data_IF_453221129004
#
_entry.id   IF_453221129004
#
_cell.length_a   1.000
_cell.length_b   1.000
_cell.length_c   1.000
_cell.angle_alpha   90.00
_cell.angle_beta   90.00
_cell.angle_gamma   90.00
#
_symmetry.space_group_name_H-M   'P 1'
#
loop_
_entity.id
_entity.type
_entity.pdbx_description
1 polymer ?
#
# COMPACT_ATOMS: atom_id res chain seq x y z
N UNK A 1 35.40 15.01 -6.02
CA UNK A 1 33.61 15.85 -6.17
C UNK A 1 32.66 13.96 -6.14
N UNK A 2 32.34 13.67 -5.12
CA UNK A 2 31.45 12.45 -4.68
C UNK A 2 30.07 12.41 -5.37
N UNK A 3 29.46 12.04 -6.44
CA UNK A 3 28.32 11.76 -6.26
C UNK A 3 27.57 12.38 -5.81
N UNK A 4 26.32 12.97 -5.50
CA UNK A 4 25.05 13.09 -4.90
C UNK A 4 24.07 12.13 -4.88
N UNK A 5 24.02 11.35 -3.61
CA UNK A 5 22.86 10.20 -3.35
C UNK A 5 21.46 10.73 -4.07
N UNK A 6 21.39 10.79 -4.87
CA UNK A 6 19.71 10.78 -4.87
C UNK A 6 18.88 10.83 -3.53
N UNK A 7 18.57 11.69 -3.05
CA UNK A 7 17.44 11.69 -1.39
C UNK A 7 16.66 10.82 -2.51
N UNK A 8 16.13 9.40 -1.85
CA UNK A 8 14.92 9.13 -1.66
C UNK A 8 13.98 9.39 -0.47
N UNK A 9 13.16 9.93 -0.87
CA UNK A 9 12.16 10.43 0.27
C UNK A 9 11.75 9.00 0.75
N UNK A 10 11.21 9.10 1.98
CA UNK A 10 10.96 7.85 3.32
C UNK A 10 9.50 6.89 2.21
N UNK A 11 8.68 7.65 1.61
CA UNK A 11 8.11 6.96 0.78
C UNK A 11 8.38 6.08 -0.48
N UNK A 12 9.35 6.30 -0.93
CA UNK A 12 9.94 5.01 -1.89
C UNK A 12 11.00 3.99 -1.29
N UNK A 13 11.39 4.73 0.41
CA UNK A 13 12.21 3.73 0.56
C UNK A 13 11.10 2.19 1.08
N UNK A 14 9.76 2.44 1.32
CA UNK A 14 9.15 1.63 2.11
C UNK A 14 8.36 1.01 1.14
N UNK A 15 8.14 1.34 0.10
CA UNK A 15 7.29 1.22 -1.25
C UNK A 15 8.39 0.09 -1.50
N UNK A 16 9.55 0.41 -2.00
CA UNK A 16 10.45 -0.12 -2.64
C UNK A 16 11.06 -1.61 -1.32
N UNK A 17 10.69 -1.57 -0.63
CA UNK A 17 10.86 -2.63 0.86
C UNK A 17 9.74 -3.75 0.49
N UNK A 18 8.65 -3.22 0.51
CA UNK A 18 7.41 -4.23 0.43
C UNK A 18 7.69 -4.79 -1.18
N UNK A 19 8.00 -3.95 -2.26
CA UNK A 19 8.07 -4.60 -3.64
C UNK A 19 9.09 -5.79 -3.59
N UNK A 20 10.11 -5.67 -2.99
CA UNK A 20 11.51 -6.13 -3.06
C UNK A 20 11.72 -7.16 -2.51
N UNK A 21 10.52 -6.90 -0.90
CA UNK A 21 11.37 -7.87 0.06
C UNK A 21 12.05 -8.04 1.08
N UNK A 22 12.94 -6.64 0.95
CA UNK A 22 14.14 -6.10 1.79
C UNK A 22 13.41 -5.72 2.57
N UNK A 23 14.49 -5.63 4.05
CA UNK A 23 14.01 -4.21 5.11
C UNK A 23 13.93 -3.07 4.66
N UNK A 24 13.47 -2.16 5.11
CA UNK A 24 13.41 -0.87 5.02
C UNK A 24 14.68 -0.33 5.73
N UNK A 25 15.21 0.73 4.74
CA UNK A 25 16.32 1.53 5.05
C UNK A 25 16.26 2.14 6.14
N UNK A 26 14.88 2.73 6.61
CA UNK A 26 14.77 3.45 7.39
C UNK A 26 13.98 2.99 8.45
N UNK A 27 13.90 3.68 9.73
CA UNK A 27 12.74 2.96 10.72
C UNK A 27 12.19 4.32 11.18
N UNK A 28 10.30 4.38 10.87
CA UNK A 28 10.04 5.57 11.80
C UNK A 28 9.96 6.16 13.08
N UNK A 29 10.61 4.64 14.04
CA UNK A 29 10.72 4.91 15.48
C UNK A 29 12.12 5.88 15.57
N UNK A 30 12.89 5.92 14.39
CA UNK A 30 14.17 6.95 14.32
C UNK A 30 14.17 8.07 13.27
N UNK A 31 12.83 8.36 13.09
CA UNK A 31 12.59 9.53 12.23
C UNK A 31 11.57 10.65 13.30
N UNK A 32 12.49 12.14 13.74
CA UNK A 32 11.29 12.96 14.57
C UNK A 32 11.01 14.18 13.38
N UNK A 33 10.48 13.85 12.19
CA UNK A 33 10.35 14.55 10.99
C UNK A 33 8.70 14.75 10.76
N UNK A 34 8.06 15.64 11.11
CA UNK A 34 6.30 15.38 10.70
C UNK A 34 6.39 15.24 9.24
N UNK A 35 5.02 14.51 8.96
CA UNK A 35 4.60 14.48 7.64
C UNK A 35 3.98 15.46 7.04
N UNK A 36 5.07 15.86 5.77
CA UNK A 36 4.14 17.33 4.73
C UNK A 36 2.95 17.27 4.91
N UNK A 37 2.02 17.31 5.13
CA UNK A 37 0.30 17.65 4.83
C UNK A 37 -0.28 18.24 5.91
N UNK A 38 -0.18 18.17 6.99
CA UNK A 38 -1.13 18.09 8.74
C UNK A 38 -0.32 19.64 9.03
N UNK A 39 0.38 20.71 8.54
CA UNK A 39 0.11 21.56 8.73
C UNK A 39 -0.11 22.65 7.33
N UNK A 40 -0.24 21.78 5.86
CA UNK A 40 -0.57 22.72 5.10
C UNK A 40 -2.46 22.77 4.95
N UNK A 41 -3.63 22.37 5.35
CA UNK A 41 -4.63 22.51 5.25
C UNK A 41 -5.15 23.55 6.11
N UNK A 42 -3.73 24.53 6.85
CA UNK A 42 -4.26 25.43 8.07
C UNK A 42 -4.00 26.69 7.24
N UNK A 43 -3.21 27.14 6.34
CA UNK A 43 -2.64 28.03 5.67
C UNK A 43 -3.73 28.31 3.98
N UNK A 44 -4.31 29.54 4.92
CA UNK A 44 -5.44 30.38 3.72
C UNK A 44 -4.29 31.34 3.14
N UNK A 45 -3.75 30.53 2.17
CA UNK A 45 -2.93 31.22 0.84
C UNK A 45 -3.91 31.10 -0.52
N UNK A 46 -4.11 32.05 -0.61
CA UNK A 46 -4.79 32.39 -1.87
C UNK A 46 -4.77 31.64 -3.56
N UNK A 47 -2.80 31.57 -3.52
CA UNK A 47 -2.70 30.65 -4.92
C UNK A 47 -3.11 28.95 -5.11
N UNK A 48 -3.86 28.50 -3.87
CA UNK A 48 -3.65 27.63 -3.96
C UNK A 48 -4.46 26.33 -4.84
N UNK A 49 -4.98 26.76 -5.76
CA UNK A 49 -5.78 26.15 -6.63
C UNK A 49 -5.21 25.29 -7.78
N UNK A 50 -3.67 25.21 -8.02
CA UNK A 50 -2.94 24.56 -8.52
C UNK A 50 -1.72 23.25 -8.05
N UNK A 51 -1.49 23.95 -6.81
CA UNK A 51 -0.56 23.11 -5.79
C UNK A 51 -1.39 23.10 -4.58
N UNK A 52 -2.47 23.14 -4.30
CA UNK A 52 -3.00 22.57 -3.46
C UNK A 52 -3.51 21.17 -3.55
N UNK A 53 -3.79 20.44 -4.02
CA UNK A 53 -4.51 19.51 -5.00
C UNK A 53 -3.02 18.37 -4.52
N UNK A 54 -2.03 19.09 -4.97
CA UNK A 54 -0.31 18.47 -5.28
C UNK A 54 -0.29 18.21 -3.87
N UNK A 55 -0.16 19.30 -2.99
CA UNK A 55 0.29 18.90 -1.63
C UNK A 55 -0.63 17.66 -0.84
N UNK A 56 -1.63 17.84 -0.84
CA UNK A 56 -2.71 16.35 -0.32
C UNK A 56 -2.53 15.54 -0.55
N UNK A 57 -1.88 15.30 -1.84
CA UNK A 57 -1.76 13.85 -2.94
C UNK A 57 -0.38 13.42 -2.49
N UNK A 58 0.44 14.42 -2.11
CA UNK A 58 1.88 13.83 -1.70
C UNK A 58 1.53 13.51 0.04
N UNK A 59 1.08 14.34 0.68
CA UNK A 59 0.58 13.59 2.42
C UNK A 59 0.02 12.40 2.54
N UNK A 60 -1.01 12.21 1.40
CA UNK A 60 -1.49 10.63 1.06
C UNK A 60 -0.45 9.71 0.49
N UNK A 61 0.25 10.26 0.03
CA UNK A 61 1.25 8.96 -0.62
C UNK A 61 2.37 8.81 1.20
N UNK A 62 2.70 9.71 2.01
CA UNK A 62 3.60 9.17 2.41
C UNK A 62 2.78 8.69 3.66
N UNK A 63 1.62 8.32 3.96
CA UNK A 63 1.04 8.02 4.60
C UNK A 63 0.14 6.25 4.28
N UNK A 64 0.45 6.61 3.14
CA UNK A 64 0.19 5.17 2.01
C UNK A 64 1.58 4.09 2.40
N UNK A 65 2.44 4.90 2.58
CA UNK A 65 3.97 4.51 2.44
C UNK A 65 4.44 4.18 4.11
N UNK A 66 3.88 4.50 4.83
CA UNK A 66 3.57 4.21 6.63
C UNK A 66 2.97 2.94 6.62
N UNK A 67 1.74 2.69 5.97
CA UNK A 67 1.04 1.76 6.15
C UNK A 67 1.99 0.14 5.55
N UNK A 68 2.69 0.68 4.39
CA UNK A 68 3.54 -0.23 3.10
C UNK A 68 4.48 -0.73 4.10
N UNK A 69 5.15 0.34 4.92
CA UNK A 69 6.18 -0.45 6.21
C UNK A 69 5.67 -0.81 7.24
N UNK A 70 4.36 -0.60 7.27
CA UNK A 70 3.92 -1.87 8.81
C UNK A 70 3.69 -2.96 8.04
N UNK A 71 3.06 -3.58 6.61
CA UNK A 71 2.58 -4.16 6.04
C UNK A 71 4.02 -5.27 5.84
N UNK A 72 5.08 -4.69 5.57
CA UNK A 72 6.45 -5.74 5.46
C UNK A 72 6.81 -5.89 7.00
N UNK A 73 6.93 -5.01 7.96
CA UNK A 73 7.34 -5.06 9.15
C UNK A 73 6.67 -6.83 9.97
N UNK A 74 4.94 -6.64 9.56
CA UNK A 74 4.23 -7.36 10.63
C UNK A 74 3.84 -8.70 9.60
N UNK A 75 4.04 -8.47 8.49
CA UNK A 75 3.76 -9.78 7.31
C UNK A 75 5.30 -10.64 7.16
N UNK A 76 5.86 -9.61 6.55
CA UNK A 76 6.65 -10.48 6.23
C UNK A 76 8.89 -9.81 6.24
N UNK A 77 8.53 -9.73 7.86
CA UNK A 77 9.83 -9.65 8.18
C UNK A 77 10.30 -11.10 8.72
N UNK A 78 11.49 -11.05 9.26
CA UNK A 78 12.17 -12.33 9.42
C UNK A 78 11.15 -12.64 10.80
N UNK A 79 10.76 -11.64 11.64
CA UNK A 79 10.35 -12.01 12.92
C UNK A 79 8.72 -12.55 12.49
N UNK A 80 8.15 -11.83 11.80
CA UNK A 80 6.38 -12.51 11.43
C UNK A 80 6.30 -13.53 10.45
N UNK A 81 7.74 -14.34 10.06
CA UNK A 81 7.62 -15.71 9.77
C UNK A 81 7.68 -16.58 10.59
N UNK A 82 7.64 -16.23 11.60
CA UNK A 82 7.19 -17.22 13.07
C UNK A 82 6.05 -17.14 13.63
N UNK A 83 4.59 -16.18 13.24
CA UNK A 83 3.69 -16.16 13.94
C UNK A 83 3.03 -17.24 12.98
N UNK A 84 1.98 -17.29 14.29
CA UNK A 84 0.47 -18.23 14.15
C UNK A 84 -0.55 -18.33 13.44
N UNK A 85 -1.10 -18.56 12.98
CA UNK A 85 -2.28 -18.43 11.66
C UNK A 85 -3.02 -17.21 12.34
N UNK A 86 -3.70 -17.24 13.19
CA UNK A 86 -4.21 -16.57 14.36
C UNK A 86 -3.85 -15.28 14.39
N UNK A 87 -2.52 -15.09 14.83
CA UNK A 87 -1.83 -13.59 14.69
C UNK A 87 -1.43 -13.04 12.74
N UNK A 88 -1.43 -13.95 11.95
CA UNK A 88 -1.22 -13.42 10.77
C UNK A 88 -2.50 -13.08 10.57
N UNK A 89 -3.70 -13.67 10.84
CA UNK A 89 -5.54 -13.16 10.36
C UNK A 89 -5.47 -11.77 11.19
N UNK A 90 -5.47 -11.72 12.19
CA UNK A 90 -4.90 -10.47 13.30
C UNK A 90 -4.36 -9.35 12.52
N UNK A 91 -3.14 -9.75 12.27
CA UNK A 91 -2.71 -8.83 11.58
C UNK A 91 -3.05 -8.06 9.94
N UNK A 92 -3.76 -9.31 9.43
CA UNK A 92 -4.15 -8.94 7.95
C UNK A 92 -5.31 -7.97 8.43
N UNK A 93 -5.99 -7.98 9.36
CA UNK A 93 -7.45 -7.67 9.66
C UNK A 93 -7.15 -6.17 9.33
N UNK A 94 -6.22 -5.94 10.80
CA UNK A 94 -6.35 -4.55 11.30
C UNK A 94 -5.14 -3.70 10.33
N UNK A 95 -4.44 -4.13 9.42
CA UNK A 95 -4.01 -3.38 8.43
C UNK A 95 -4.78 -3.37 7.20
N UNK A 96 -5.93 -3.92 6.86
CA UNK A 96 -6.65 -3.62 5.70
C UNK A 96 -7.93 -2.62 6.51
N UNK A 97 -8.51 -2.39 7.34
CA UNK A 97 -9.05 -1.64 8.54
C UNK A 97 -8.26 -0.05 8.06
N UNK A 98 -6.82 -0.41 8.60
CA UNK A 98 -6.24 1.05 8.70
C UNK A 98 -5.55 1.37 7.40
N UNK A 99 -5.76 0.66 6.05
CA UNK A 99 -5.60 0.69 4.57
C UNK A 99 -6.98 1.54 4.50
N UNK A 100 -8.58 0.64 4.41
CA UNK A 100 -9.36 1.30 4.58
C UNK A 100 -9.53 2.57 4.94
N UNK A 101 -9.07 2.65 5.85
CA UNK A 101 -9.51 3.79 6.99
C UNK A 101 -8.76 5.07 6.12
N UNK A 102 -7.12 4.82 5.92
CA UNK A 102 -6.12 5.76 4.80
C UNK A 102 -7.14 6.11 3.93
N UNK A 103 -8.07 5.24 2.71
CA UNK A 103 -8.62 5.52 1.88
C UNK A 103 -9.33 6.42 1.57
N UNK A 104 -10.45 6.30 2.67
CA UNK A 104 -11.36 7.60 3.24
C UNK A 104 -11.18 8.68 3.37
N UNK A 105 -9.44 8.95 3.79
CA UNK A 105 -8.90 9.94 3.93
C UNK A 105 -8.78 10.86 2.92
N UNK A 106 -8.07 10.19 1.38
CA UNK A 106 -8.29 10.25 0.22
C UNK A 106 -9.46 10.87 -0.33
N UNK A 107 -9.55 12.62 -1.04
CA UNK A 107 -10.56 13.18 -1.61
C UNK A 107 -11.53 12.26 -3.05
N UNK A 108 -12.37 12.21 -3.02
CA UNK A 108 -13.33 11.58 -3.39
C UNK A 108 -12.11 11.27 -5.16
N UNK A 109 -11.86 12.78 -5.57
CA UNK A 109 -11.40 12.45 -7.03
C UNK A 109 -10.12 11.75 -7.33
N UNK A 110 -9.41 11.50 -6.20
CA UNK A 110 -8.07 10.61 -6.11
C UNK A 110 -8.52 8.82 -5.75
N UNK A 111 -9.23 8.99 -5.59
CA UNK A 111 -9.29 7.46 -4.87
C UNK A 111 -9.19 6.25 -5.97
N UNK A 112 -8.85 5.60 -5.40
CA UNK A 112 -8.22 4.43 -6.22
C UNK A 112 -9.29 3.67 -7.19
N UNK A 113 -10.49 3.72 -7.13
CA UNK A 113 -11.99 3.53 -7.71
C UNK A 113 -12.40 4.17 -8.84
N UNK A 114 -11.50 5.78 -8.15
CA UNK A 114 -12.26 6.98 -9.53
C UNK A 114 -11.83 7.18 -10.75
N UNK A 115 -12.50 7.58 -11.50
CA UNK A 115 -12.14 7.46 -12.91
C UNK A 115 -10.98 8.71 -12.91
N UNK A 116 -10.08 8.49 -13.54
CA UNK A 116 -9.11 9.39 -13.74
C UNK A 116 -9.47 10.09 -14.97
N UNK A 117 -9.91 11.26 -14.56
CA UNK A 117 -10.23 12.95 -15.85
C UNK A 117 -9.53 13.63 -15.55
N UNK A 118 -7.68 13.48 -15.64
CA UNK A 118 -6.97 14.17 -15.52
C UNK A 118 -6.40 13.92 -17.08
N UNK A 119 -6.57 15.43 -17.96
CA UNK A 119 -5.84 15.54 -19.53
C UNK A 119 -4.26 16.28 -19.54
N UNK A 120 -3.73 16.14 -18.19
CA UNK A 120 -2.08 16.82 -18.34
C UNK A 120 -1.59 15.14 -17.59
N UNK A 121 -0.79 14.61 -18.67
CA UNK A 121 0.11 13.61 -18.62
C UNK A 121 1.04 13.08 -17.69
N UNK A 122 1.38 14.38 -17.31
CA UNK A 122 2.43 14.03 -15.55
C UNK A 122 1.39 13.86 -14.68
N UNK A 123 0.22 14.44 -14.49
CA UNK A 123 -0.56 14.23 -12.97
C UNK A 123 -1.16 12.99 -13.18
N UNK A 124 -1.33 12.71 -14.71
CA UNK A 124 -2.30 11.36 -14.84
C UNK A 124 -1.53 10.32 -14.23
N UNK A 125 0.23 10.44 -14.81
CA UNK A 125 0.68 9.03 -14.42
C UNK A 125 0.92 9.35 -12.78
N UNK A 126 0.87 10.17 -12.03
CA UNK A 126 1.25 10.51 -10.63
C UNK A 126 0.05 9.56 -10.00
N UNK A 127 -1.06 10.38 -10.53
CA UNK A 127 -2.41 9.05 -10.31
C UNK A 127 -2.11 7.73 -10.06
N UNK A 128 -1.97 7.40 -11.50
CA UNK A 128 -1.17 5.93 -11.73
C UNK A 128 -0.87 5.35 -10.93
N UNK A 129 0.48 5.58 -10.70
CA UNK A 129 1.48 5.56 -9.40
C UNK A 129 0.83 5.10 -8.53
N UNK A 130 -0.26 6.16 -7.74
CA UNK A 130 -0.59 6.25 -6.43
C UNK A 130 -1.83 4.90 -6.55
N UNK A 131 -2.54 4.94 -7.01
CA UNK A 131 -3.81 3.82 -7.35
C UNK A 131 -2.94 2.80 -7.71
N UNK A 132 -1.79 2.36 -8.22
CA UNK A 132 -0.93 0.98 -8.43
C UNK A 132 -0.35 0.88 -7.03
N UNK A 133 0.16 1.85 -6.30
CA UNK A 133 0.97 1.70 -4.72
C UNK A 133 -0.51 1.45 -4.09
N UNK A 134 -1.85 1.54 -3.83
CA UNK A 134 -2.58 1.47 -3.21
C UNK A 134 -2.93 -0.13 -3.26
N UNK A 135 -3.18 -0.74 -4.32
CA UNK A 135 -3.65 -1.89 -5.09
C UNK A 135 -2.68 -2.85 -4.50
N UNK A 136 -0.98 -2.71 -4.91
CA UNK A 136 -0.05 -3.26 -4.46
C UNK A 136 0.10 -3.66 -3.06
N UNK A 137 -0.51 -2.70 -2.13
CA UNK A 137 -0.68 -2.57 -0.81
C UNK A 137 -1.05 -3.72 -0.44
N UNK A 138 -2.49 -3.07 -0.84
CA UNK A 138 -3.97 -4.33 -0.40
C UNK A 138 -3.64 -5.85 -0.96
N UNK A 139 -3.06 -6.28 -2.39
CA UNK A 139 -2.56 -7.85 -2.78
C UNK A 139 -1.17 -7.84 -1.49
N UNK A 140 -0.38 -7.38 -1.33
CA UNK A 140 0.38 -7.86 -0.18
C UNK A 140 -0.09 -8.23 0.99
N UNK A 141 -1.47 -7.23 1.58
CA UNK A 141 -1.88 -8.04 2.78
C UNK A 141 -2.59 -9.05 2.60
N UNK A 142 -3.20 -9.03 2.12
CA UNK A 142 -3.83 -10.31 1.68
C UNK A 142 -3.51 -11.56 1.26
N UNK A 143 -2.12 -11.14 0.24
CA UNK A 143 -1.58 -12.31 -0.14
C UNK A 143 -1.01 -13.29 0.77
N UNK A 144 -0.39 -12.39 1.85
CA UNK A 144 0.55 -13.43 2.95
C UNK A 144 -0.89 -14.37 3.76
N UNK A 145 -1.97 -14.34 4.04
CA UNK A 145 -3.27 -15.44 4.28
C UNK A 145 -3.10 -16.33 3.40
N UNK A 146 -3.09 -16.08 1.55
CA UNK A 146 -3.70 -17.34 0.89
C UNK A 146 -2.48 -18.09 1.02
N UNK A 147 -1.28 -17.46 1.30
CA UNK A 147 0.03 -18.26 1.08
C UNK A 147 0.39 -19.38 2.68
N UNK A 148 -0.27 -19.14 3.74
CA UNK A 148 -0.55 -19.42 4.46
C UNK A 148 -1.76 -20.42 5.02
N UNK A 149 -2.81 -19.99 4.54
CA UNK A 149 -3.54 -20.87 4.51
C UNK A 149 -3.72 -22.39 3.95
N UNK A 150 -3.16 -22.30 2.70
CA UNK A 150 -3.34 -23.43 1.98
C UNK A 150 -2.58 -24.75 2.84
N UNK A 151 -1.38 -24.13 3.73
CA UNK A 151 -0.10 -25.11 4.26
C UNK A 151 -0.98 -25.40 6.14
N UNK A 152 -2.16 -24.03 6.41
CA UNK A 152 -2.62 -25.04 7.70
C UNK A 152 -3.66 -25.99 7.57
N UNK A 153 -4.51 -26.32 6.50
CA UNK A 153 -5.84 -26.52 6.44
C UNK A 153 -4.84 -28.36 5.97
N UNK A 154 -3.82 -28.44 5.58
CA UNK A 154 -3.24 -29.49 5.57
C UNK A 154 -2.11 -29.98 6.50
N UNK A 155 -1.95 -29.23 7.55
CA UNK A 155 -0.68 -29.36 8.39
C UNK A 155 -1.41 -29.87 10.05
N UNK A 156 -2.76 -29.37 10.05
CA UNK A 156 -3.48 -29.10 11.67
C UNK A 156 -4.40 -30.28 11.99
N UNK A 157 -4.30 -31.21 11.76
CA UNK A 157 -5.07 -32.45 11.64
C UNK A 157 -6.22 -32.15 13.29
N UNK A 158 -5.93 -31.46 14.11
CA UNK A 158 -6.35 -31.54 15.46
C UNK A 158 -7.26 -29.94 15.44
N UNK A 159 -7.33 -29.02 14.68
CA UNK A 159 -8.07 -27.60 14.75
C UNK A 159 -9.23 -28.41 14.87
N UNK A 160 -10.50 -27.63 15.54
CA UNK A 160 -11.63 -28.21 15.31
C UNK A 160 -12.35 -27.28 14.33
N UNK A 161 -12.89 -28.28 13.36
CA UNK A 161 -13.59 -28.22 12.19
C UNK A 161 -14.44 -26.49 11.79
N UNK A 162 -14.79 -25.62 13.07
CA UNK A 162 -15.50 -24.38 13.14
C UNK A 162 -14.02 -23.43 12.57
N UNK A 163 -13.11 -23.74 13.44
CA UNK A 163 -11.94 -22.92 13.22
C UNK A 163 -11.34 -23.17 11.75
N UNK A 164 -11.26 -24.39 11.30
CA UNK A 164 -11.24 -24.58 9.87
C UNK A 164 -12.00 -23.98 8.56
N UNK A 165 -13.25 -23.83 8.84
CA UNK A 165 -14.08 -23.15 8.11
C UNK A 165 -13.96 -21.67 8.18
N UNK A 166 -13.78 -21.00 9.80
CA UNK A 166 -13.63 -19.61 8.99
C UNK A 166 -12.06 -19.06 8.39
N UNK A 167 -10.99 -19.83 8.99
CA UNK A 167 -9.98 -19.35 8.57
C UNK A 167 -9.85 -19.92 6.66
N UNK A 168 -10.16 -20.85 6.32
CA UNK A 168 -11.34 -21.08 4.54
C UNK A 168 -11.83 -20.14 4.02
N UNK A 169 -12.89 -19.65 5.06
CA UNK A 169 -13.45 -18.13 4.38
C UNK A 169 -12.40 -17.15 4.20
N UNK A 170 -11.97 -16.68 5.37
CA UNK A 170 -10.98 -15.62 5.53
C UNK A 170 -9.83 -15.85 4.17
N UNK A 171 -9.50 -16.63 3.91
CA UNK A 171 -8.61 -17.07 2.89
C UNK A 171 -8.83 -17.15 1.59
N UNK A 172 -10.38 -17.29 1.63
CA UNK A 172 -11.19 -17.10 0.29
C UNK A 172 -11.33 -16.01 -0.51
N UNK A 173 -11.88 -15.13 0.83
CA UNK A 173 -12.15 -13.77 0.76
C UNK A 173 -10.52 -12.81 0.72
N UNK A 174 -9.54 -12.92 0.98
CA UNK A 174 -8.53 -12.24 0.73
C UNK A 174 -8.32 -12.89 -1.15
N UNK A 175 -8.00 -13.90 -1.22
CA UNK A 175 -7.95 -14.27 -2.85
C UNK A 175 -8.53 -13.89 -3.50
N UNK A 176 -9.82 -13.63 -3.61
CA UNK A 176 -10.94 -12.72 -4.34
C UNK A 176 -10.29 -11.04 -4.04
N UNK A 177 -9.67 -10.56 -3.13
CA UNK A 177 -9.68 -9.62 -2.89
C UNK A 177 -7.96 -9.29 -3.70
N UNK A 178 -7.08 -9.97 -3.61
CA UNK A 178 -5.83 -10.28 -4.22
C UNK A 178 -6.28 -9.96 -6.12
N UNK A 179 -7.21 -10.79 -6.16
CA UNK A 179 -7.20 -11.01 -7.68
C UNK A 179 -8.31 -9.94 -8.24
N UNK A 180 -8.67 -9.01 -7.55
CA UNK A 180 -9.39 -8.09 -7.94
C UNK A 180 -8.76 -6.74 -7.59
N UNK A 181 -7.65 -6.58 -7.13
CA UNK A 181 -6.59 -5.75 -7.09
C UNK A 181 -5.70 -5.64 -8.43
N UNK A 182 -5.51 -6.99 -8.78
CA UNK A 182 -4.90 -7.92 -10.03
C UNK A 182 -5.04 -6.74 -10.81
N UNK A 183 -6.18 -7.25 -11.19
CA UNK A 183 -7.27 -6.59 -11.94
C UNK A 183 -7.19 -5.25 -12.26
N UNK A 184 -7.13 -4.54 -11.51
CA UNK A 184 -7.74 -2.93 -11.17
C UNK A 184 -6.15 -2.65 -11.71
N UNK A 185 -5.27 -2.72 -11.47
CA UNK A 185 -3.71 -2.77 -11.34
C UNK A 185 -3.70 -2.79 -12.92
N UNK A 186 -4.03 -4.12 -13.66
CA UNK A 186 -3.80 -4.43 -14.97
C UNK A 186 -5.18 -2.77 -16.02
N UNK A 187 -5.80 -2.85 -15.28
CA UNK A 187 -6.50 -2.01 -15.98
C UNK A 187 -6.15 -0.14 -16.10
N UNK A 188 -5.26 -0.03 -15.02
CA UNK A 188 -4.32 1.16 -14.87
C UNK A 188 -3.34 1.12 -15.85
N UNK A 189 -2.76 0.11 -16.63
CA UNK A 189 -1.93 0.01 -17.31
C UNK A 189 -2.24 1.37 -18.74
N UNK A 190 -3.61 0.97 -19.05
CA UNK A 190 -4.00 2.01 -20.43
C UNK A 190 -3.80 3.26 -20.06
N UNK A 191 -4.04 3.90 -19.21
CA UNK A 191 -3.38 5.04 -19.05
C UNK A 191 -1.99 5.44 -18.64
N UNK A 192 -0.78 4.81 -18.89
CA UNK A 192 0.44 4.79 -18.83
C UNK A 192 0.41 5.12 -20.61
N UNK A 193 1.80 6.38 -20.86
CA UNK A 193 2.02 6.31 -22.22
C UNK A 193 2.81 5.68 -22.89
N UNK A 194 2.63 5.31 -24.05
CA UNK A 194 3.73 4.27 -24.14
C UNK A 194 4.84 4.45 -24.82
N UNK A 195 5.86 4.52 -24.34
CA UNK A 195 7.07 4.89 -24.62
C UNK A 195 7.86 5.58 -23.59
N UNK A 196 7.15 5.35 -22.25
CA UNK A 196 7.25 5.90 -20.52
C UNK A 196 7.99 4.87 -19.75
N UNK A 197 7.64 3.93 -20.31
CA UNK A 197 7.69 2.65 -18.82
C UNK A 197 8.69 2.63 -18.18
N UNK A 198 10.05 3.57 -18.09
CA UNK A 198 10.50 4.09 -17.10
C UNK A 198 10.33 4.99 -16.02
N UNK A 199 9.18 4.94 -16.02
CA UNK A 199 8.36 6.29 -14.93
C UNK A 199 7.26 5.61 -14.11
N UNK A 200 7.63 4.37 -14.12
CA UNK A 200 6.88 3.36 -13.06
C UNK A 200 7.40 2.40 -12.21
N UNK A 201 8.79 2.77 -12.22
CA UNK A 201 9.82 2.02 -11.60
C UNK A 201 10.74 2.70 -10.59
#
# INVERSE_FOLDING_TARGET
MSPSVPFETPAKCYSTSLRYGRPPNQDDDDMDVQLPGDEVCNSTSVNATVHGGFASEFGAMCKLARIEGKVYQRLYSAQASRQSVEEIVNAVDQLDEELAHWRQTVPEEFRPESEIRVSEDILRLQIVNFHLAYYHCLAAIHRKLVQHGHWVSELDPLAEDADKEKIRQDVFSSAVLCVSAARASINLIRFIPQGNLAVIW
#
